data_IF_698740722942
#
_entry.id   IF_698740722942
#
_cell.length_a   1.000
_cell.length_b   1.000
_cell.length_c   1.000
_cell.angle_alpha   90.00
_cell.angle_beta   90.00
_cell.angle_gamma   90.00
#
_symmetry.space_group_name_H-M   'P 1'
#
loop_
_entity.id
_entity.type
_entity.pdbx_description
1 polymer ?
#
# COMPACT_ATOMS: atom_id res chain seq x y z
N UNK A 1 20.94 56.16 -7.46
CA UNK A 1 20.71 54.94 -6.69
C UNK A 1 20.44 53.58 -6.74
N UNK A 2 21.30 53.30 -6.23
CA UNK A 2 21.45 52.13 -5.80
C UNK A 2 20.12 50.98 -5.78
N UNK A 3 19.61 50.20 -6.45
CA UNK A 3 18.71 49.08 -6.31
C UNK A 3 19.04 48.42 -4.98
N UNK A 4 18.48 48.06 -3.92
CA UNK A 4 18.87 46.91 -2.95
C UNK A 4 18.99 45.51 -3.30
N UNK A 5 20.15 45.13 -3.39
CA UNK A 5 20.39 43.31 -4.00
C UNK A 5 19.56 42.39 -2.82
N UNK A 6 18.12 42.34 -3.15
CA UNK A 6 17.66 41.02 -2.98
C UNK A 6 18.47 39.91 -2.73
N UNK A 7 18.89 39.38 -1.44
CA UNK A 7 19.70 38.38 -0.87
C UNK A 7 17.85 36.92 -1.07
N UNK A 8 17.92 36.85 -2.10
CA UNK A 8 17.06 35.64 -1.81
C UNK A 8 17.67 34.47 -1.46
N UNK A 9 17.21 34.45 -0.07
CA UNK A 9 17.85 33.07 0.82
C UNK A 9 17.15 31.69 0.12
N UNK A 10 17.69 30.59 -1.04
CA UNK A 10 17.52 29.89 -1.33
C UNK A 10 16.98 29.24 -0.19
N UNK A 11 15.65 29.34 -0.02
CA UNK A 11 14.91 28.57 0.60
C UNK A 11 15.15 26.81 0.53
N UNK A 12 15.56 26.82 1.69
CA UNK A 12 15.85 24.89 1.43
C UNK A 12 14.91 24.02 0.82
N UNK A 13 14.55 23.60 0.12
CA UNK A 13 13.18 23.10 -0.29
C UNK A 13 12.92 21.48 0.66
N UNK A 14 11.73 21.64 1.40
CA UNK A 14 11.34 20.40 1.86
C UNK A 14 11.46 19.25 0.99
N UNK A 15 11.48 18.24 2.16
CA UNK A 15 11.38 16.65 1.52
C UNK A 15 10.70 15.98 2.24
N UNK A 16 9.67 15.24 1.46
CA UNK A 16 8.43 14.21 1.52
C UNK A 16 9.26 12.81 0.67
N UNK A 17 9.56 11.72 1.95
CA UNK A 17 10.16 11.10 1.50
C UNK A 17 8.47 9.60 2.20
N UNK A 18 8.40 8.83 0.51
CA UNK A 18 7.51 8.08 0.51
C UNK A 18 7.69 6.86 0.81
N UNK A 19 7.82 6.11 2.20
CA UNK A 19 8.32 5.34 2.64
C UNK A 19 7.53 3.81 2.83
N UNK A 20 8.09 2.69 2.16
CA UNK A 20 7.51 1.76 2.24
C UNK A 20 7.84 0.91 3.31
N UNK A 21 6.40 -0.04 4.15
CA UNK A 21 7.12 -0.71 5.34
C UNK A 21 6.53 -1.88 5.68
N UNK A 22 6.93 -2.91 6.42
CA UNK A 22 6.79 -4.35 6.02
C UNK A 22 5.61 -4.26 6.30
N UNK A 23 5.68 -5.42 5.65
CA UNK A 23 3.78 -6.08 5.13
C UNK A 23 3.83 -7.42 6.21
N UNK A 24 4.69 -7.65 7.27
CA UNK A 24 3.90 -8.83 8.61
C UNK A 24 5.61 -9.32 9.06
N UNK A 25 6.93 -9.02 8.07
CA UNK A 25 7.64 -9.27 8.74
C UNK A 25 8.71 -8.17 8.55
N UNK A 26 8.84 -8.02 10.35
CA UNK A 26 9.85 -6.75 10.18
C UNK A 26 11.50 -6.66 9.35
N UNK A 27 11.82 -7.80 9.77
CA UNK A 27 13.09 -8.26 8.88
C UNK A 27 13.13 -7.17 7.13
N UNK A 28 11.88 -7.20 6.52
CA UNK A 28 11.60 -7.26 5.30
C UNK A 28 12.23 -5.08 5.16
N UNK A 29 11.86 -4.33 6.64
CA UNK A 29 12.07 -3.47 6.12
C UNK A 29 13.69 -2.85 5.31
N UNK A 30 14.23 -1.96 4.64
CA UNK A 30 15.10 -1.80 4.02
C UNK A 30 15.77 -1.06 4.63
N UNK A 31 17.32 -0.79 4.41
CA UNK A 31 18.27 -0.26 5.64
C UNK A 31 18.09 1.35 4.52
N UNK A 32 17.69 1.99 3.84
CA UNK A 32 17.66 3.08 3.62
C UNK A 32 16.00 3.48 4.32
N UNK A 33 15.11 3.11 4.15
CA UNK A 33 14.15 3.51 4.77
C UNK A 33 14.19 3.25 6.56
N UNK A 34 14.80 2.40 7.21
CA UNK A 34 15.51 3.07 8.62
C UNK A 34 16.48 4.25 8.50
N UNK A 35 16.92 4.44 7.75
CA UNK A 35 18.30 5.59 8.08
C UNK A 35 16.90 7.01 7.27
N UNK A 36 16.14 6.68 5.91
CA UNK A 36 15.16 7.59 5.85
C UNK A 36 14.68 8.12 7.63
N UNK A 37 13.87 7.43 8.04
CA UNK A 37 12.92 7.60 9.18
C UNK A 37 13.88 7.97 10.29
N UNK A 38 14.73 8.17 10.44
CA UNK A 38 16.05 8.12 11.18
C UNK A 38 16.46 9.94 10.89
N UNK A 39 16.29 10.15 9.80
CA UNK A 39 16.93 11.42 9.40
C UNK A 39 15.67 12.86 9.29
N UNK A 40 14.33 11.72 9.22
CA UNK A 40 13.37 12.90 9.12
C UNK A 40 12.70 13.82 10.20
N UNK A 41 12.56 14.90 10.24
CA UNK A 41 11.96 15.69 11.38
C UNK A 41 10.76 15.39 12.27
N UNK A 42 9.84 14.92 11.51
CA UNK A 42 8.22 14.24 11.18
C UNK A 42 8.04 13.08 10.71
N UNK A 43 7.71 11.79 11.27
CA UNK A 43 6.46 11.30 10.53
C UNK A 43 5.21 11.25 10.12
N UNK A 44 4.74 11.38 8.90
CA UNK A 44 3.47 11.08 8.80
C UNK A 44 2.84 9.66 8.71
N UNK A 45 1.55 9.33 9.74
CA UNK A 45 1.46 7.49 9.59
C UNK A 45 0.32 7.61 9.46
N UNK A 46 -0.87 6.41 9.43
CA UNK A 46 -2.17 6.14 9.40
C UNK A 46 -2.14 5.86 10.46
N UNK A 47 -2.11 4.66 11.18
CA UNK A 47 -1.99 4.52 12.79
C UNK A 47 -0.52 5.00 13.97
N UNK A 48 -0.42 5.77 14.53
CA UNK A 48 0.51 6.07 15.38
C UNK A 48 0.74 4.64 16.47
N UNK A 49 0.01 3.94 16.65
CA UNK A 49 0.36 2.39 17.46
C UNK A 49 1.04 1.76 16.99
N UNK A 50 0.57 1.43 15.44
CA UNK A 50 1.87 0.30 14.53
C UNK A 50 3.16 1.41 14.34
N UNK A 51 2.86 2.45 13.96
CA UNK A 51 4.39 3.05 13.26
C UNK A 51 5.34 3.26 14.78
N UNK A 52 4.53 3.07 15.94
CA UNK A 52 5.42 3.38 16.98
C UNK A 52 6.10 1.97 17.47
N UNK A 53 5.11 1.27 17.53
CA UNK A 53 6.24 -0.38 17.36
C UNK A 53 6.93 -0.83 16.62
N UNK A 54 6.96 -0.42 14.99
CA UNK A 54 7.95 -0.02 13.93
C UNK A 54 9.27 0.82 14.62
N UNK A 55 8.74 1.61 14.89
CA UNK A 55 10.07 2.72 15.13
C UNK A 55 11.24 1.97 16.57
N UNK A 56 9.86 1.73 17.71
CA UNK A 56 10.53 1.14 18.87
C UNK A 56 11.78 -0.29 18.16
N UNK A 57 11.59 -0.86 17.58
CA UNK A 57 12.18 -1.88 17.14
C UNK A 57 13.65 -1.93 16.15
N UNK A 58 13.19 0.10 15.83
CA UNK A 58 15.16 0.23 15.12
C UNK A 58 15.78 1.43 15.84
N UNK A 59 14.91 1.71 17.47
CA UNK A 59 15.39 2.65 18.20
C UNK A 59 15.62 3.78 17.75
N UNK A 60 14.39 4.20 16.77
CA UNK A 60 13.86 5.68 16.20
C UNK A 60 12.62 6.31 17.42
N UNK A 61 12.67 7.28 17.44
CA UNK A 61 12.30 8.30 18.46
C UNK A 61 12.03 10.01 17.49
N UNK A 62 10.75 10.00 16.89
CA UNK A 62 10.14 10.94 16.24
C UNK A 62 9.08 11.54 16.25
N UNK A 63 8.33 12.70 16.10
CA UNK A 63 7.00 12.73 16.28
C UNK A 63 6.42 12.62 15.11
N UNK A 64 5.18 12.23 15.43
CA UNK A 64 4.40 11.10 14.52
C UNK A 64 3.24 12.30 14.30
N UNK A 65 2.56 12.18 13.36
CA UNK A 65 1.23 13.04 12.90
C UNK A 65 0.31 11.73 12.19
N UNK A 66 -0.83 11.99 12.45
CA UNK A 66 -1.59 11.36 11.76
C UNK A 66 -1.72 11.69 10.97
N UNK A 67 -1.74 10.78 9.66
CA UNK A 67 -2.14 11.43 8.27
C UNK A 67 -2.95 9.75 7.73
N UNK A 68 -4.70 9.43 7.68
CA UNK A 68 -5.36 8.92 7.14
C UNK A 68 -6.61 9.68 6.15
N UNK A 69 -6.67 8.24 5.07
CA UNK A 69 -7.70 8.84 4.06
C UNK A 69 -8.81 9.98 4.43
N UNK A 70 -9.62 9.47 5.67
CA UNK A 70 -10.77 10.34 6.05
C UNK A 70 -9.80 11.84 7.65
N UNK A 71 -8.65 12.30 7.55
CA UNK A 71 -8.05 13.07 8.34
C UNK A 71 -8.33 14.26 7.90
N UNK A 72 -8.91 14.50 6.73
CA UNK A 72 -9.44 15.77 6.67
C UNK A 72 -8.44 16.73 6.16
N UNK A 73 -8.46 18.21 5.88
CA UNK A 73 -7.49 19.18 5.31
C UNK A 73 -6.76 19.57 6.05
N UNK A 74 -6.63 19.35 7.68
CA UNK A 74 -5.85 19.96 8.94
C UNK A 74 -4.72 19.02 8.78
N UNK A 75 -4.92 18.22 8.97
CA UNK A 75 -4.08 16.15 8.96
C UNK A 75 -2.79 16.60 7.51
N UNK A 76 -3.30 16.78 6.66
CA UNK A 76 -2.46 17.26 5.57
C UNK A 76 -1.90 18.74 5.51
N UNK A 77 -2.65 20.15 5.98
CA UNK A 77 -2.04 21.04 6.62
C UNK A 77 -1.04 21.13 7.18
N UNK A 78 -0.72 20.69 8.19
CA UNK A 78 0.66 20.24 9.23
C UNK A 78 1.67 19.89 8.52
N UNK A 79 1.38 18.42 7.25
CA UNK A 79 2.66 17.97 6.78
C UNK A 79 2.92 19.04 5.91
N UNK A 80 1.97 19.68 4.98
CA UNK A 80 2.58 20.50 4.29
C UNK A 80 3.14 22.10 4.73
N UNK A 81 2.71 22.43 6.13
CA UNK A 81 3.46 23.52 6.45
C UNK A 81 5.09 23.23 6.69
N UNK A 82 5.35 21.91 7.58
CA UNK A 82 6.18 21.10 7.71
C UNK A 82 7.43 21.74 6.28
N UNK A 83 7.03 20.99 5.25
CA UNK A 83 7.14 20.57 3.81
C UNK A 83 7.80 22.40 3.18
N UNK A 84 6.97 23.06 3.64
CA UNK A 84 6.81 24.38 3.55
C UNK A 84 8.01 25.12 4.08
N UNK A 85 7.92 24.88 5.17
CA UNK A 85 9.60 25.40 6.05
C UNK A 85 10.28 24.28 5.70
N UNK A 86 10.91 23.99 5.16
CA UNK A 86 12.26 23.34 4.06
C UNK A 86 12.90 21.96 5.56
N UNK A 87 11.41 21.29 5.94
CA UNK A 87 11.40 20.07 6.96
C UNK A 87 11.29 18.47 6.02
N UNK A 88 12.10 18.09 6.94
CA UNK A 88 11.90 16.47 5.94
C UNK A 88 10.97 16.01 6.80
N UNK A 89 10.03 15.57 6.08
CA UNK A 89 8.72 14.37 6.51
C UNK A 89 8.99 13.06 5.45
N UNK A 90 8.84 12.33 6.53
CA UNK A 90 8.30 10.68 6.07
C UNK A 90 6.85 10.34 6.09
N UNK A 91 6.69 9.80 4.90
CA UNK A 91 4.79 9.27 4.80
C UNK A 91 5.22 7.71 4.98
N UNK A 92 4.75 7.33 6.16
CA UNK A 92 4.05 5.66 5.90
C UNK A 92 2.72 5.13 6.03
N UNK A 93 2.58 4.10 5.85
CA UNK A 93 1.07 3.19 6.05
C UNK A 93 1.63 2.33 6.98
N UNK A 94 0.18 1.38 7.38
CA UNK A 94 0.14 0.66 8.28
C UNK A 94 1.15 -0.94 8.17
N UNK A 95 1.20 -0.50 6.99
CA UNK A 95 2.01 -1.63 6.15
C UNK A 95 1.75 -1.51 4.70
N UNK A 96 3.04 -1.78 3.66
CA UNK A 96 3.61 -1.92 2.41
C UNK A 96 3.81 -0.52 2.38
N UNK A 97 3.86 0.11 0.60
CA UNK A 97 3.62 1.28 -0.26
C UNK A 97 2.97 1.79 -0.11
N UNK A 98 3.16 3.35 0.35
CA UNK A 98 2.53 4.40 0.79
C UNK A 98 1.59 4.88 -0.64
N UNK A 99 0.12 4.65 -0.65
CA UNK A 99 -0.71 5.36 -1.87
C UNK A 99 -0.70 4.08 -2.62
N UNK A 100 -0.39 2.96 -2.34
CA UNK A 100 -0.63 1.74 -3.34
C UNK A 100 -2.19 1.00 -2.46
N UNK A 101 -3.23 1.43 -2.54
CA UNK A 101 -4.68 0.91 -1.79
C UNK A 101 -4.49 1.97 -0.25
N UNK A 102 -4.03 2.50 -0.23
CA UNK A 102 -3.53 3.03 1.51
C UNK A 102 -3.42 4.49 1.05
N UNK A 103 -3.59 5.41 2.14
CA UNK A 103 -3.29 6.69 2.15
C UNK A 103 -2.23 7.31 1.58
N UNK A 104 -1.96 8.34 1.10
CA UNK A 104 -0.36 9.20 0.61
C UNK A 104 -0.64 9.74 -0.78
N UNK A 105 -1.59 9.43 -1.66
CA UNK A 105 -1.68 9.36 -2.94
C UNK A 105 -2.15 11.16 -3.21
N UNK A 106 -3.26 11.66 -2.25
CA UNK A 106 -3.57 12.62 -1.68
C UNK A 106 -2.42 13.35 -1.06
N UNK A 107 -1.86 13.35 -0.35
CA UNK A 107 -0.54 14.21 0.25
C UNK A 107 -0.34 14.64 -0.85
N UNK A 108 0.47 13.52 -1.56
CA UNK A 108 1.79 13.46 -2.94
C UNK A 108 1.40 15.04 -3.50
N UNK A 109 -0.35 14.27 -4.23
CA UNK A 109 -0.65 15.55 -4.96
C UNK A 109 -0.87 16.88 -4.27
N UNK A 110 -1.30 17.28 -3.21
CA UNK A 110 -1.09 18.43 -2.45
C UNK A 110 0.21 18.86 -1.86
N UNK A 111 0.95 18.00 -2.24
CA UNK A 111 2.38 18.84 -1.89
C UNK A 111 3.11 19.09 -3.13
N UNK A 112 2.75 18.79 -4.20
CA UNK A 112 3.42 18.81 -5.65
C UNK A 112 2.17 20.31 -6.12
N UNK A 113 1.02 20.16 -6.08
CA UNK A 113 0.27 21.63 -6.06
C UNK A 113 0.96 22.69 -5.44
N UNK A 114 0.98 22.79 -4.49
CA UNK A 114 0.76 23.95 -3.11
C UNK A 114 2.25 24.53 -2.70
N UNK A 115 3.37 23.85 -3.15
CA UNK A 115 4.58 24.04 -2.93
C UNK A 115 5.65 23.92 -3.93
N UNK A 116 5.07 23.10 -5.18
CA UNK A 116 5.98 23.34 -6.75
C UNK A 116 7.49 22.88 -6.65
N UNK A 117 8.22 23.17 -7.01
CA UNK A 117 9.58 23.23 -7.08
C UNK A 117 10.38 23.61 -5.20
N UNK A 118 9.03 24.09 -4.59
CA UNK A 118 9.95 24.10 -2.90
C UNK A 118 9.62 22.91 -2.30
N UNK A 119 9.85 21.35 -2.76
CA UNK A 119 9.15 20.11 -2.34
C UNK A 119 9.94 19.38 -3.15
N UNK A 120 11.08 18.75 -2.54
CA UNK A 120 11.41 17.44 -3.46
C UNK A 120 10.68 16.15 -3.05
N UNK A 121 9.70 15.30 -3.37
CA UNK A 121 9.09 13.87 -3.06
C UNK A 121 9.98 12.69 -3.96
N UNK A 122 10.24 12.11 -2.75
CA UNK A 122 11.18 10.86 -2.92
C UNK A 122 10.80 9.60 -2.52
N UNK A 123 10.73 8.41 -3.34
CA UNK A 123 10.05 7.00 -3.17
C UNK A 123 11.61 6.58 -2.61
N UNK A 124 10.73 6.16 -1.36
CA UNK A 124 11.90 4.88 -0.91
C UNK A 124 11.57 3.22 -1.04
N UNK A 125 11.76 2.64 -1.53
CA UNK A 125 11.08 1.49 -2.21
C UNK A 125 11.41 0.44 -1.25
N UNK A 126 10.46 -0.58 -1.10
CA UNK A 126 10.44 -1.96 0.03
C UNK A 126 9.11 -3.03 -0.28
N UNK A 127 8.64 -3.24 0.75
CA UNK A 127 7.99 -4.23 1.19
C UNK A 127 6.57 -3.80 0.00
N UNK A 128 5.96 -4.69 -0.91
CA UNK A 128 4.27 -4.54 -0.86
C UNK A 128 3.91 -6.13 -1.47
N UNK A 129 3.01 -6.37 -1.13
CA UNK A 129 1.89 -7.65 -1.14
C UNK A 129 1.66 -7.39 -2.57
N UNK A 130 1.24 -6.85 -3.18
CA UNK A 130 1.26 -6.94 -4.81
C UNK A 130 2.37 -7.37 -5.37
N UNK A 131 3.80 -7.00 -5.49
CA UNK A 131 4.83 -7.31 -6.32
C UNK A 131 5.11 -8.82 -5.19
N UNK A 132 5.49 -9.17 -3.96
CA UNK A 132 5.45 -9.99 -3.47
C UNK A 132 4.69 -11.38 -3.76
N UNK A 133 3.52 -11.05 -3.72
CA UNK A 133 2.50 -11.92 -4.45
C UNK A 133 2.74 -12.31 -5.57
N UNK A 134 2.76 -11.80 -6.53
CA UNK A 134 2.97 -11.86 -7.96
C UNK A 134 4.43 -12.23 -8.62
N UNK A 135 5.56 -11.95 -7.61
CA UNK A 135 6.31 -12.96 -7.56
C UNK A 135 6.90 -14.12 -7.03
N UNK A 136 5.80 -14.76 -6.59
CA UNK A 136 5.72 -16.43 -6.27
C UNK A 136 4.59 -16.93 -6.68
N UNK A 137 3.49 -16.59 -7.62
CA UNK A 137 2.24 -16.97 -8.15
C UNK A 137 2.40 -17.61 -9.17
N UNK A 138 3.85 -17.76 -10.36
CA UNK A 138 3.90 -18.20 -11.07
C UNK A 138 2.85 -18.78 -12.47
N UNK A 139 2.50 -17.10 -12.47
CA UNK A 139 1.31 -16.82 -13.51
C UNK A 139 2.19 -15.63 -14.03
N UNK A 140 1.55 -15.41 -15.40
CA UNK A 140 2.39 -14.48 -16.45
C UNK A 140 2.05 -12.90 -15.47
N UNK A 141 3.65 -11.81 -15.68
CA UNK A 141 3.51 -10.61 -14.70
C UNK A 141 3.14 -9.33 -15.58
N UNK A 142 4.05 -9.59 -17.24
CA UNK A 142 4.34 -8.68 -18.31
C UNK A 142 3.53 -7.64 -18.45
N UNK A 143 2.03 -8.11 -18.13
CA UNK A 143 1.25 -7.35 -17.79
C UNK A 143 0.35 -7.87 -17.16
N UNK A 144 -0.53 -7.15 -16.24
CA UNK A 144 -1.76 -7.01 -14.98
C UNK A 144 -2.04 -5.89 -14.29
N UNK A 145 -3.47 -6.12 -14.26
CA UNK A 145 -4.35 -5.08 -13.96
C UNK A 145 -4.70 -5.20 -12.18
N UNK A 146 -4.24 -4.17 -11.42
CA UNK A 146 -4.77 -4.41 -9.97
C UNK A 146 -5.40 -3.45 -9.68
N UNK A 147 -6.21 -3.85 -8.80
CA UNK A 147 -7.99 -3.38 -8.61
C UNK A 147 -8.32 -2.98 -7.14
N UNK A 148 -6.85 -3.07 -6.23
CA UNK A 148 -6.97 -2.98 -5.06
C UNK A 148 -7.75 -3.33 -4.02
N UNK A 149 -8.53 -3.14 -3.24
CA UNK A 149 -9.96 -4.06 -2.36
C UNK A 149 -10.98 -3.58 -3.01
N UNK A 150 -11.42 -5.05 -3.39
CA UNK A 150 -13.14 -4.97 -4.47
C UNK A 150 -13.82 -3.82 -3.69
N UNK A 151 -14.69 -3.27 -3.94
CA UNK A 151 -16.15 -2.40 -3.48
C UNK A 151 -16.94 -3.67 -2.47
N UNK A 152 -17.45 -3.24 -1.69
CA UNK A 152 -18.45 -3.41 -0.86
C UNK A 152 -19.63 -3.93 -1.40
N UNK A 153 -20.75 -3.46 -2.14
CA UNK A 153 -21.47 -3.49 -2.55
C UNK A 153 -21.37 -2.94 -4.44
N UNK A 154 -21.86 -1.89 -4.23
CA UNK A 154 -21.91 -1.59 -5.66
C UNK A 154 -21.26 -1.61 -6.64
N UNK A 155 -21.41 -1.81 -8.07
CA UNK A 155 -20.43 -2.39 -8.64
C UNK A 155 -19.32 -3.88 -8.75
N UNK A 156 -19.50 -4.18 -7.73
CA UNK A 156 -19.43 -5.43 -7.16
C UNK A 156 -19.18 -6.93 -8.08
N UNK A 157 -20.64 -6.68 -8.64
CA UNK A 157 -20.64 -7.99 -9.49
C UNK A 157 -20.42 -7.79 -11.28
N UNK A 158 -20.47 -6.31 -11.44
CA UNK A 158 -20.28 -6.33 -12.99
C UNK A 158 -18.71 -5.96 -12.56
N UNK A 159 -17.81 -5.84 -11.54
CA UNK A 159 -16.06 -5.70 -11.63
C UNK A 159 -15.76 -7.57 -11.76
N UNK A 160 -16.65 -8.30 -11.21
CA UNK A 160 -16.55 -9.66 -11.02
C UNK A 160 -16.61 -10.21 -12.43
N UNK A 161 -17.49 -9.89 -13.20
CA UNK A 161 -17.30 -10.14 -14.94
C UNK A 161 -16.89 -9.07 -16.07
N UNK A 162 -16.40 -8.40 -15.64
CA UNK A 162 -14.87 -7.59 -16.12
C UNK A 162 -13.71 -8.36 -15.59
N UNK A 163 -13.45 -8.90 -14.61
CA UNK A 163 -12.36 -10.21 -14.15
C UNK A 163 -12.46 -11.31 -15.21
N UNK A 164 -13.63 -11.53 -15.27
CA UNK A 164 -13.87 -12.77 -16.30
C UNK A 164 -13.48 -12.38 -17.78
N UNK A 165 -13.83 -11.37 -18.20
CA UNK A 165 -13.69 -10.35 -19.71
C UNK A 165 -12.06 -10.55 -19.78
N UNK A 166 -11.34 -10.23 -19.07
CA UNK A 166 -10.01 -9.82 -18.91
C UNK A 166 -9.18 -10.95 -19.25
N UNK A 167 -8.41 -10.85 -20.65
CA UNK A 167 -7.30 -11.37 -20.96
C UNK A 167 -5.93 -10.88 -20.31
N UNK A 168 -5.71 -10.45 -18.93
CA UNK A 168 -4.34 -10.25 -18.77
C UNK A 168 -4.56 -10.84 -16.55
N UNK A 169 -3.57 -11.12 -16.47
CA UNK A 169 -3.47 -10.97 -14.81
C UNK A 169 -4.63 -10.30 -14.08
N UNK A 170 -4.75 -10.78 -13.70
CA UNK A 170 -5.73 -9.44 -12.18
C UNK A 170 -5.03 -9.74 -10.54
N UNK A 171 -5.33 -8.63 -10.21
CA UNK A 171 -4.37 -8.98 -8.82
C UNK A 171 -5.31 -7.45 -8.15
N UNK A 172 -5.90 -8.40 -6.55
CA UNK A 172 -6.81 -7.41 -6.14
C UNK A 172 -6.44 -7.89 -4.47
N UNK A 173 -6.86 -6.97 -3.55
CA UNK A 173 -6.65 -7.23 -2.04
C UNK A 173 -8.07 -7.87 -1.30
N UNK A 174 -7.98 -8.84 -0.45
CA UNK A 174 -9.64 -8.87 0.07
C UNK A 174 -9.36 -9.40 1.53
N UNK A 175 -10.07 -8.66 2.19
CA UNK A 175 -10.17 -9.29 3.80
C UNK A 175 -10.81 -10.53 3.95
N UNK A 176 -10.14 -11.22 5.01
CA UNK A 176 -11.05 -12.57 5.56
C UNK A 176 -12.50 -12.15 5.55
N UNK A 177 -13.02 -11.13 5.69
CA UNK A 177 -14.17 -11.34 5.95
C UNK A 177 -15.63 -11.36 4.59
N UNK A 178 -14.60 -11.45 3.76
CA UNK A 178 -14.93 -11.29 2.44
C UNK A 178 -14.60 -12.49 0.82
N UNK A 179 -13.52 -12.70 1.94
CA UNK A 179 -12.62 -14.01 0.63
C UNK A 179 -13.47 -14.87 0.41
N UNK A 180 -14.33 -15.40 1.00
CA UNK A 180 -14.99 -16.75 0.51
C UNK A 180 -16.27 -15.90 -0.58
N UNK A 181 -17.10 -15.19 0.05
CA UNK A 181 -18.06 -14.63 -1.17
C UNK A 181 -17.17 -14.16 -2.19
N UNK A 182 -15.60 -13.52 -2.14
CA UNK A 182 -15.10 -13.29 -3.57
C UNK A 182 -14.84 -14.27 -4.38
N UNK A 183 -14.47 -15.14 -3.70
CA UNK A 183 -14.53 -16.62 -4.20
C UNK A 183 -15.50 -17.20 -5.22
N UNK A 184 -16.51 -17.54 -4.34
CA UNK A 184 -17.96 -17.83 -4.70
C UNK A 184 -18.09 -17.08 -5.77
N UNK A 185 -18.18 -15.83 -5.56
CA UNK A 185 -18.65 -15.09 -7.02
C UNK A 185 -17.31 -15.26 -8.12
N UNK A 186 -16.26 -15.38 -8.10
CA UNK A 186 -15.38 -15.49 -9.03
C UNK A 186 -15.73 -16.92 -10.06
N UNK A 187 -16.31 -18.17 -9.00
CA UNK A 187 -16.73 -18.97 -9.61
C UNK A 187 -17.81 -19.37 -10.29
N UNK A 188 -18.70 -18.16 -9.60
CA UNK A 188 -19.96 -18.11 -11.02
C UNK A 188 -19.66 -17.14 -11.88
N UNK A 189 -18.18 -17.06 -12.69
CA UNK A 189 -18.30 -15.89 -13.80
C UNK A 189 -17.23 -16.50 -14.38
N UNK A 190 -16.06 -17.40 -13.98
CA UNK A 190 -14.81 -18.04 -14.82
C UNK A 190 -14.93 -18.76 -14.94
N UNK A 191 -14.38 -19.29 -16.48
CA UNK A 191 -14.32 -20.97 -16.78
C UNK A 191 -13.44 -21.38 -15.97
N UNK A 192 -13.49 -22.63 -16.32
CA UNK A 192 -12.67 -23.53 -15.29
C UNK A 192 -11.13 -24.01 -15.99
N UNK A 193 -10.81 -22.95 -17.10
CA UNK A 193 -9.18 -23.48 -17.53
C UNK A 193 -8.48 -22.00 -16.63
N UNK A 194 -9.26 -21.08 -16.30
CA UNK A 194 -8.91 -20.16 -15.81
C UNK A 194 -8.56 -20.17 -14.23
N UNK A 195 -7.40 -20.09 -13.78
CA UNK A 195 -6.53 -20.28 -12.35
C UNK A 195 -6.79 -19.62 -11.62
N UNK A 196 -6.94 -18.97 -10.23
CA UNK A 196 -7.15 -18.21 -9.29
C UNK A 196 -6.20 -18.83 -8.01
N UNK A 197 -5.30 -18.43 -7.82
CA UNK A 197 -3.73 -18.25 -6.80
C UNK A 197 -4.39 -17.01 -5.64
N UNK A 198 -4.31 -17.76 -4.66
CA UNK A 198 -4.61 -17.09 -3.29
C UNK A 198 -3.10 -17.12 -2.65
N UNK A 199 -2.71 -16.02 -2.35
CA UNK A 199 -1.59 -15.96 -1.06
C UNK A 199 -2.39 -14.80 0.13
N UNK A 200 -2.13 -16.07 0.99
CA UNK A 200 -2.71 -15.16 2.70
C UNK A 200 -1.21 -15.19 3.30
N UNK A 201 -1.46 -13.88 4.29
CA UNK A 201 -0.27 -14.03 5.45
C UNK A 201 1.10 -13.67 4.46
N UNK A 202 1.11 -13.38 4.08
CA UNK A 202 2.62 -12.53 3.14
C UNK A 202 3.35 -12.38 3.85
N UNK A 203 4.64 -13.10 4.07
CA UNK A 203 6.00 -12.43 4.84
C UNK A 203 5.96 -13.39 6.51
N UNK A 204 4.25 -13.52 6.62
CA UNK A 204 3.86 -13.75 8.26
C UNK A 204 3.99 -15.18 8.23
N UNK A 205 4.03 -15.73 9.79
CA UNK A 205 4.17 -17.23 10.26
C UNK A 205 3.39 -18.33 9.45
N UNK A 206 2.05 -17.53 8.84
CA UNK A 206 1.29 -18.53 8.51
C UNK A 206 1.19 -18.13 6.90
N UNK A 207 2.07 -17.56 6.21
CA UNK A 207 1.94 -17.61 5.28
C UNK A 207 1.47 -18.97 4.28
N UNK A 208 0.33 -18.87 3.35
CA UNK A 208 0.00 -19.86 2.61
C UNK A 208 -0.32 -19.56 1.21
N UNK A 209 0.11 -20.84 0.25
CA UNK A 209 -0.68 -20.59 -1.31
C UNK A 209 -1.11 -21.29 -1.74
N UNK A 210 -2.82 -21.21 -2.13
CA UNK A 210 -3.71 -22.31 -2.63
C UNK A 210 -4.36 -21.84 -4.10
N UNK A 211 -3.82 -22.41 -5.12
CA UNK A 211 -4.17 -22.38 -6.41
C UNK A 211 -4.83 -23.54 -7.11
N UNK A 212 -6.02 -23.19 -8.21
CA UNK A 212 -6.60 -23.88 -8.61
C UNK A 212 -7.96 -23.25 -9.49
N UNK A 213 -8.86 -24.06 -10.01
CA UNK A 213 -10.18 -23.13 -10.83
C UNK A 213 -10.54 -22.11 -9.61
N UNK A 214 -11.63 -21.74 -9.36
CA UNK A 214 -11.94 -20.77 -8.95
C UNK A 214 -13.17 -21.75 -7.63
N UNK A 215 -13.87 -22.90 -8.06
CA UNK A 215 -14.32 -23.52 -7.59
C UNK A 215 -13.43 -24.49 -6.26
N UNK A 216 -12.05 -24.61 -6.91
CA UNK A 216 -11.60 -25.50 -6.24
C UNK A 216 -10.74 -24.85 -4.82
N UNK A 217 -10.55 -23.54 -5.25
CA UNK A 217 -9.89 -22.26 -4.14
C UNK A 217 -11.34 -21.88 -3.30
N UNK A 218 -12.03 -22.16 -3.78
CA UNK A 218 -13.53 -21.64 -2.78
C UNK A 218 -13.70 -23.08 -1.75
N UNK A 219 -13.83 -24.29 -2.58
CA UNK A 219 -13.77 -25.20 -1.82
C UNK A 219 -12.93 -25.64 -0.41
N UNK A 220 -11.65 -25.35 -1.00
CA UNK A 220 -10.84 -25.33 -0.13
C UNK A 220 -10.55 -24.39 1.00
N UNK A 221 -11.43 -23.17 0.98
CA UNK A 221 -11.63 -22.20 2.09
C UNK A 221 -12.88 -22.75 3.03
N UNK A 222 -13.15 -23.23 2.03
CA UNK A 222 -15.46 -23.83 3.07
C UNK A 222 -14.66 -24.88 3.59
N UNK A 223 -13.96 -25.72 3.12
CA UNK A 223 -13.53 -26.84 3.85
C UNK A 223 -12.27 -26.46 5.16
N UNK A 224 -11.59 -25.60 5.37
CA UNK A 224 -10.64 -24.74 6.06
C UNK A 224 -11.05 -23.66 6.95
N UNK A 225 -11.78 -23.86 7.45
CA UNK A 225 -12.60 -21.86 8.24
C UNK A 225 -11.57 -21.57 8.79
N UNK A 226 -10.52 -22.28 9.53
CA UNK A 226 -9.61 -21.89 10.01
C UNK A 226 -8.76 -21.28 10.00
N UNK A 227 -8.81 -20.99 8.23
CA UNK A 227 -7.66 -20.37 6.77
C UNK A 227 -7.98 -19.49 6.81
N UNK A 228 -9.51 -18.72 6.97
CA UNK A 228 -10.35 -17.89 6.61
C UNK A 228 -9.82 -16.80 7.74
N UNK A 229 -8.45 -16.29 7.78
CA UNK A 229 -8.20 -15.72 8.76
C UNK A 229 -7.22 -14.89 8.24
N UNK A 230 -6.65 -13.29 8.67
CA UNK A 230 -5.44 -12.68 7.96
C UNK A 230 -5.70 -12.23 6.89
N UNK A 231 -4.60 -11.79 6.14
CA UNK A 231 -4.79 -10.69 4.28
C UNK A 231 -4.58 -11.85 3.39
N UNK A 232 -5.37 -11.12 2.64
CA UNK A 232 -5.47 -12.24 1.50
C UNK A 232 -5.07 -11.07 -0.11
N UNK A 233 -4.09 -11.61 -0.73
CA UNK A 233 -3.49 -11.11 -2.46
C UNK A 233 -4.44 -12.37 -3.09
N UNK A 234 -5.32 -12.37 -3.92
CA UNK A 234 -5.90 -12.81 -5.11
C UNK A 234 -5.59 -12.59 -6.22
N UNK A 235 -5.06 -13.53 -7.28
CA UNK A 235 -4.59 -13.11 -8.35
C UNK A 235 -5.60 -14.44 -9.23
N UNK A 236 -6.07 -13.95 -10.25
CA UNK A 236 -7.01 -14.40 -11.18
C UNK A 236 -5.97 -14.16 -12.70
N UNK A 237 -5.09 -15.73 -13.07
CA UNK A 237 -4.25 -15.81 -14.60
C UNK A 237 -6.09 -15.78 -15.71
N UNK A 238 -5.04 -15.30 -16.78
CA UNK A 238 -5.41 -15.13 -18.04
C UNK A 238 -6.00 -16.41 -18.29
#
# INVERSE_FOLDING_TARGET
MRQPIFWYSARMAGTLSVVATPIGNLADITFRAVETLKAADAIACEDTRVTAKLLARFDISKPLLVYHAHSGALAATRVLQLLGEGKHVALVTDAGTPGISDPGTELVRQARERLGDDVKIEAIPGPSALTAALSIAGVPTHEFVFLGFLPHKKGRQTLFKEIADTERTVVFYESPHRIEKALASLAEVLPEERKVTTLRELTKIHESVVEGSAEVVADYFTRHPDQVRGEFVVIVSP
#
